data_IF_888882436203
#
_entry.id   IF_888882436203
#
_cell.length_a   1.000
_cell.length_b   1.000
_cell.length_c   1.000
_cell.angle_alpha   90.00
_cell.angle_beta   90.00
_cell.angle_gamma   90.00
#
_symmetry.space_group_name_H-M   'P 1'
#
loop_
_entity.id
_entity.type
_entity.pdbx_description
1 polymer ?
#
# COMPACT_ATOMS: atom_id res chain seq x y z
N UNK A 1 22.83 -18.53 -32.21
CA UNK A 1 24.04 -17.88 -31.55
C UNK A 1 22.51 -16.78 -31.39
N UNK A 2 22.36 -16.37 -30.16
CA UNK A 2 22.01 -15.18 -29.91
C UNK A 2 22.95 -14.55 -29.24
N UNK A 3 23.71 -13.83 -29.91
CA UNK A 3 24.86 -12.08 -29.59
C UNK A 3 23.84 -11.14 -29.68
N UNK A 4 23.16 -11.06 -28.82
CA UNK A 4 22.24 -9.52 -28.71
C UNK A 4 22.08 -9.56 -27.41
N UNK A 5 21.67 -7.88 -27.05
CA UNK A 5 21.46 -7.62 -25.75
C UNK A 5 19.77 -8.31 -25.79
N UNK A 6 18.85 -8.86 -24.71
CA UNK A 6 17.99 -8.73 -24.52
C UNK A 6 17.29 -7.72 -24.09
N UNK A 7 16.36 -6.73 -24.50
CA UNK A 7 15.61 -5.76 -23.81
C UNK A 7 14.25 -6.85 -22.55
N UNK A 8 14.92 -6.44 -21.41
CA UNK A 8 14.18 -7.02 -20.34
C UNK A 8 13.60 -5.76 -19.58
N UNK A 9 12.73 -6.49 -18.72
CA UNK A 9 11.61 -5.19 -17.97
C UNK A 9 12.29 -4.16 -17.13
N UNK A 10 13.51 -5.01 -16.07
CA UNK A 10 14.13 -3.87 -15.90
C UNK A 10 14.80 -2.63 -16.63
N UNK A 11 15.47 -3.08 -17.37
CA UNK A 11 15.89 -2.44 -18.88
C UNK A 11 14.87 -0.85 -18.85
N UNK A 12 13.95 -1.66 -19.40
CA UNK A 12 12.57 -0.92 -19.90
C UNK A 12 12.18 0.27 -18.80
N UNK A 13 12.23 -0.30 -18.08
CA UNK A 13 11.59 0.32 -16.47
C UNK A 13 12.75 1.56 -16.02
N UNK A 14 14.28 0.98 -16.61
CA UNK A 14 15.12 2.11 -16.40
C UNK A 14 15.20 3.39 -17.19
N UNK A 15 14.77 3.31 -18.38
CA UNK A 15 14.79 3.93 -19.13
C UNK A 15 13.72 4.88 -19.50
N UNK A 16 12.47 4.09 -18.84
CA UNK A 16 11.06 5.48 -17.96
C UNK A 16 11.38 6.79 -17.33
N UNK A 17 12.47 5.72 -15.89
CA UNK A 17 12.99 6.44 -14.91
C UNK A 17 14.18 7.64 -15.53
N UNK A 18 14.91 7.15 -16.27
CA UNK A 18 15.82 8.04 -17.20
C UNK A 18 15.06 9.48 -17.84
N UNK A 19 13.77 9.02 -18.49
CA UNK A 19 13.06 10.15 -19.23
C UNK A 19 12.05 10.68 -18.67
N UNK A 20 11.65 10.23 -16.99
CA UNK A 20 10.51 10.59 -16.29
C UNK A 20 9.99 12.26 -16.70
N UNK A 21 11.04 13.23 -16.97
CA UNK A 21 10.47 14.46 -17.27
C UNK A 21 10.54 15.11 -18.57
N UNK A 22 10.56 13.70 -19.36
CA UNK A 22 10.16 14.03 -20.92
C UNK A 22 9.54 12.74 -21.60
N UNK A 23 8.64 12.25 -20.55
CA UNK A 23 7.48 10.93 -21.24
C UNK A 23 6.57 11.43 -22.20
N UNK A 24 6.22 13.07 -21.97
CA UNK A 24 4.99 13.28 -22.75
C UNK A 24 5.77 13.96 -23.83
N UNK A 25 7.01 13.88 -24.61
CA UNK A 25 7.41 13.93 -26.23
C UNK A 25 7.94 12.23 -26.14
N UNK A 26 8.65 11.69 -25.27
CA UNK A 26 9.11 10.49 -25.99
C UNK A 26 8.77 9.11 -25.13
N UNK A 27 7.72 9.18 -24.56
CA UNK A 27 7.53 8.14 -24.11
C UNK A 27 6.47 7.09 -24.60
N UNK A 28 5.46 7.52 -25.99
CA UNK A 28 5.00 6.81 -26.75
C UNK A 28 5.29 5.85 -27.77
N UNK A 29 7.05 6.78 -28.16
CA UNK A 29 7.94 6.43 -29.10
C UNK A 29 9.06 5.31 -28.29
N UNK A 30 8.69 4.92 -26.70
CA UNK A 30 9.74 4.26 -26.46
C UNK A 30 8.53 2.76 -25.95
N UNK A 31 7.48 2.98 -25.74
CA UNK A 31 6.53 1.71 -25.26
C UNK A 31 5.83 1.67 -26.77
N UNK A 32 6.35 1.86 -28.16
CA UNK A 32 6.50 1.34 -29.37
C UNK A 32 7.53 0.46 -29.55
N UNK A 33 8.48 1.39 -29.59
CA UNK A 33 9.74 0.63 -29.67
C UNK A 33 9.90 -0.80 -29.33
N UNK A 34 9.70 -0.42 -27.83
CA UNK A 34 9.82 -1.80 -26.40
C UNK A 34 8.93 -2.91 -27.55
N UNK A 35 7.62 -2.50 -27.13
CA UNK A 35 6.25 -3.20 -28.20
C UNK A 35 6.88 -4.03 -29.42
N UNK A 36 7.86 -3.53 -29.83
CA UNK A 36 7.90 -4.09 -31.63
C UNK A 36 9.53 -4.86 -31.11
N UNK A 37 10.08 -4.97 -30.40
CA UNK A 37 11.53 -5.45 -30.02
C UNK A 37 11.07 -6.68 -29.16
N UNK A 38 10.17 -6.60 -28.50
CA UNK A 38 9.69 -7.78 -27.55
C UNK A 38 7.90 -8.49 -27.94
N UNK A 39 7.83 -8.24 -29.59
CA UNK A 39 6.48 -8.48 -29.76
C UNK A 39 5.74 -8.90 -29.03
N UNK A 40 5.63 -7.38 -28.01
CA UNK A 40 4.52 -7.52 -26.80
C UNK A 40 3.38 -6.23 -27.27
N UNK A 41 1.86 -6.09 -26.64
CA UNK A 41 1.50 -5.20 -26.82
C UNK A 41 1.95 -4.02 -25.96
N UNK A 42 1.84 -2.77 -26.32
CA UNK A 42 2.11 -1.05 -25.48
C UNK A 42 1.90 -1.54 -23.85
N UNK A 43 0.39 -2.16 -24.08
CA UNK A 43 -0.31 -1.99 -22.66
C UNK A 43 0.35 -2.90 -21.83
N UNK A 44 0.58 -4.24 -21.84
CA UNK A 44 1.69 -4.93 -21.69
C UNK A 44 2.69 -4.77 -21.27
N UNK A 45 3.29 -4.04 -22.12
CA UNK A 45 4.71 -3.16 -21.85
C UNK A 45 4.82 -2.74 -20.10
N UNK A 46 3.70 -1.46 -20.72
CA UNK A 46 2.98 -0.46 -19.44
C UNK A 46 3.03 -1.35 -18.60
N UNK A 47 1.94 -2.40 -18.32
CA UNK A 47 1.46 -2.94 -17.22
C UNK A 47 2.73 -3.90 -16.43
N UNK A 48 3.88 -4.62 -17.46
CA UNK A 48 5.07 -4.87 -16.78
C UNK A 48 5.86 -4.11 -16.23
N UNK A 49 6.07 -3.35 -16.87
CA UNK A 49 7.21 -1.84 -16.10
C UNK A 49 6.57 -1.30 -15.17
N UNK A 50 5.19 -0.72 -15.24
CA UNK A 50 4.15 -0.22 -14.36
C UNK A 50 5.02 -1.31 -12.65
N UNK A 51 5.05 -2.34 -12.62
CA UNK A 51 5.04 -3.18 -11.37
C UNK A 51 6.66 -3.48 -11.36
N UNK A 52 7.92 -3.22 -11.89
CA UNK A 52 8.80 -2.85 -11.83
C UNK A 52 9.17 -1.55 -10.92
N UNK A 53 8.54 -0.32 -11.42
CA UNK A 53 9.06 0.91 -11.44
C UNK A 53 8.86 1.51 -9.99
N UNK A 54 7.98 0.70 -9.24
CA UNK A 54 7.44 0.72 -8.30
C UNK A 54 8.33 -0.20 -7.30
N UNK A 55 8.86 -1.06 -7.42
CA UNK A 55 9.87 -1.84 -6.31
C UNK A 55 10.63 -0.64 -5.25
N UNK A 56 10.88 -1.05 -4.35
CA UNK A 56 11.49 0.14 -3.28
C UNK A 56 13.04 0.37 -4.00
N UNK A 57 13.45 -0.68 -4.57
CA UNK A 57 15.43 -0.43 -5.04
C UNK A 57 14.93 0.36 -5.99
N UNK A 58 13.86 0.37 -7.45
CA UNK A 58 14.24 1.53 -7.58
C UNK A 58 14.23 3.15 -7.47
N UNK A 59 14.29 3.30 -6.27
CA UNK A 59 14.42 4.68 -5.39
C UNK A 59 13.39 5.47 -6.88
N UNK A 60 12.30 5.10 -7.20
CA UNK A 60 10.63 6.22 -7.80
C UNK A 60 10.61 7.61 -6.90
N UNK A 61 10.60 8.86 -7.72
CA UNK A 61 10.66 10.48 -6.90
C UNK A 61 9.24 10.73 -7.32
N UNK A 62 9.19 10.75 -8.33
CA UNK A 62 8.03 11.64 -8.26
C UNK A 62 6.88 10.52 -9.20
N UNK A 63 5.52 10.64 -9.35
CA UNK A 63 4.72 10.21 -9.95
C UNK A 63 4.33 10.21 -11.43
N UNK A 64 4.83 10.96 -12.11
CA UNK A 64 4.82 11.16 -13.90
C UNK A 64 4.94 9.63 -14.12
N UNK A 65 5.61 9.14 -14.09
CA UNK A 65 6.28 7.60 -14.27
C UNK A 65 4.93 6.79 -14.14
N UNK A 66 4.72 6.66 -12.73
CA UNK A 66 3.09 6.00 -12.85
C UNK A 66 1.70 6.08 -13.30
N UNK A 67 1.55 7.95 -13.95
CA UNK A 67 0.80 8.49 -14.49
C UNK A 67 0.63 7.65 -15.80
N UNK A 68 1.89 8.19 -16.73
CA UNK A 68 2.11 7.68 -17.44
C UNK A 68 2.05 6.52 -17.70
N UNK A 69 2.70 5.61 -17.35
CA UNK A 69 2.70 3.90 -17.55
C UNK A 69 1.36 3.77 -17.10
N UNK A 70 0.37 3.81 -16.31
CA UNK A 70 -0.93 3.79 -16.03
C UNK A 70 -1.83 4.65 -17.59
N UNK A 71 -1.73 5.46 -17.85
CA UNK A 71 -2.35 5.66 -19.02
C UNK A 71 -2.29 4.91 -20.49
N UNK A 72 -1.34 4.03 -20.28
CA UNK A 72 -1.11 3.29 -21.58
C UNK A 72 -1.77 1.73 -21.29
N UNK A 73 -2.32 1.50 -20.24
CA UNK A 73 -2.98 0.54 -19.88
C UNK A 73 -4.81 0.38 -20.60
N UNK A 74 -5.24 -0.23 -21.10
CA UNK A 74 -6.71 -0.68 -21.68
C UNK A 74 -7.09 -0.38 -20.10
N UNK A 75 -8.38 0.72 -20.69
CA UNK A 75 -9.42 1.51 -19.48
C UNK A 75 -9.67 0.39 -18.21
N UNK A 76 -10.25 -0.75 -19.54
CA UNK A 76 -11.17 -2.46 -18.65
C UNK A 76 -10.43 -3.17 -18.14
N UNK A 77 -9.09 -2.30 -17.83
CA UNK A 77 -8.53 -3.68 -16.97
C UNK A 77 -7.50 -2.52 -16.42
N UNK A 78 -7.58 -1.71 -15.75
CA UNK A 78 -6.68 -0.90 -15.22
C UNK A 78 -6.60 -1.42 -13.49
N UNK A 79 -8.01 -1.77 -12.90
CA UNK A 79 -7.92 -2.34 -11.36
C UNK A 79 -7.21 -3.49 -11.25
N UNK A 80 -7.61 -4.27 -12.39
CA UNK A 80 -6.90 -5.35 -12.59
C UNK A 80 -5.55 -5.68 -12.46
N UNK A 81 -5.20 -5.22 -13.36
CA UNK A 81 -3.32 -4.64 -13.53
C UNK A 81 -3.11 -4.43 -12.13
N UNK A 82 -3.51 -3.20 -11.45
CA UNK A 82 -3.45 -2.99 -10.38
C UNK A 82 -3.24 -4.32 -9.38
N UNK A 83 -4.51 -4.61 -8.68
CA UNK A 83 -4.96 -5.76 -8.39
C UNK A 83 -3.47 -6.98 -8.43
N UNK A 84 -3.28 -7.57 -9.25
CA UNK A 84 -2.17 -8.41 -10.09
C UNK A 84 -1.03 -7.70 -9.74
N UNK A 85 -0.40 -6.46 -9.51
CA UNK A 85 0.72 -6.37 -9.11
C UNK A 85 0.55 -6.30 -7.35
N UNK A 86 0.02 -5.98 -6.99
CA UNK A 86 -0.05 -5.99 -5.23
C UNK A 86 0.18 -7.40 -5.14
N UNK A 87 -1.34 -8.46 -5.72
CA UNK A 87 -0.55 -9.78 -5.39
C UNK A 87 0.48 -10.35 -5.68
N UNK A 88 1.12 -10.20 -6.91
CA UNK A 88 2.57 -10.52 -7.19
C UNK A 88 3.48 -10.29 -6.25
N UNK A 89 3.69 -8.61 -6.20
CA UNK A 89 4.50 -8.16 -4.73
C UNK A 89 4.18 -8.43 -3.23
N UNK A 90 3.12 -9.26 -3.18
CA UNK A 90 2.13 -9.81 -1.81
C UNK A 90 2.34 -8.47 -1.16
N UNK A 91 1.44 -7.10 -1.38
CA UNK A 91 0.98 -6.24 -0.36
C UNK A 91 -0.23 -6.79 0.30
N UNK A 92 -0.03 -6.04 1.42
CA UNK A 92 -1.31 -6.54 2.61
C UNK A 92 -0.99 -6.76 3.96
N UNK A 93 -1.96 -7.74 4.52
CA UNK A 93 -1.54 -8.14 5.91
C UNK A 93 -1.10 -9.23 5.62
N UNK A 94 0.18 -9.43 6.47
CA UNK A 94 0.63 -10.81 6.46
C UNK A 94 0.81 -11.47 8.21
N UNK A 95 0.40 -10.42 8.70
CA UNK A 95 0.34 -11.47 10.40
C UNK A 95 1.61 -11.37 10.89
N UNK A 96 1.69 -10.93 12.27
CA UNK A 96 2.95 -10.44 13.18
C UNK A 96 3.74 -11.82 13.47
N UNK A 97 4.85 -11.92 13.23
CA UNK A 97 5.75 -12.92 13.25
C UNK A 97 6.26 -12.73 14.58
N UNK A 98 6.55 -13.64 15.50
CA UNK A 98 7.17 -14.06 16.95
C UNK A 98 8.31 -14.49 16.21
N UNK A 99 10.13 -14.15 16.42
CA UNK A 99 10.39 -12.71 17.08
C UNK A 99 9.38 -11.70 16.25
N UNK A 100 9.64 -10.65 17.19
CA UNK A 100 8.88 -9.69 16.39
C UNK A 100 9.69 -8.34 15.87
N UNK A 101 9.83 -8.64 14.60
CA UNK A 101 10.61 -8.02 13.66
C UNK A 101 10.02 -6.39 12.97
N UNK A 102 10.94 -5.44 13.16
CA UNK A 102 9.87 -4.38 12.19
C UNK A 102 9.95 -4.53 10.52
N UNK A 103 9.32 -3.96 9.79
CA UNK A 103 8.86 -3.87 8.54
C UNK A 103 9.18 -2.48 7.45
N UNK A 104 9.73 -2.77 6.55
CA UNK A 104 9.64 -2.18 5.30
C UNK A 104 7.93 -2.02 4.51
N UNK A 105 7.76 -0.74 3.96
CA UNK A 105 6.76 -0.87 2.82
C UNK A 105 7.08 -1.71 1.79
N UNK A 106 5.80 -2.76 1.64
CA UNK A 106 6.66 -3.64 -0.14
C UNK A 106 6.64 -2.58 -1.16
N UNK A 107 6.20 -1.46 -1.26
CA UNK A 107 6.56 -0.94 -2.71
C UNK A 107 7.36 0.69 -2.39
N UNK A 108 7.47 1.11 -2.81
CA UNK A 108 8.12 2.72 -2.93
C UNK A 108 6.82 3.48 -2.59
N UNK A 109 6.91 4.56 -1.28
CA UNK A 109 6.02 5.15 -0.78
C UNK A 109 5.51 6.13 -1.64
N UNK A 110 6.26 6.46 -3.02
CA UNK A 110 5.41 7.29 -4.18
C UNK A 110 4.09 6.57 -4.44
N UNK A 111 4.71 5.39 -4.71
CA UNK A 111 3.03 4.44 -5.16
C UNK A 111 1.94 4.59 -4.34
N UNK A 112 1.93 4.50 -2.98
CA UNK A 112 1.13 4.37 -1.99
C UNK A 112 0.16 5.51 -1.97
N UNK A 113 1.62 6.88 -2.07
CA UNK A 113 0.92 8.57 -2.58
C UNK A 113 -0.10 8.55 -3.51
N UNK A 114 0.39 7.69 -4.35
CA UNK A 114 -0.44 7.71 -5.75
C UNK A 114 -1.50 7.03 -5.88
N UNK A 115 -1.34 6.05 -5.06
CA UNK A 115 -2.93 4.91 -4.88
C UNK A 115 -4.11 5.73 -4.19
N UNK A 116 -3.92 6.33 -3.24
CA UNK A 116 -4.65 7.25 -2.59
C UNK A 116 -5.12 8.44 -3.53
N UNK A 117 -4.08 8.88 -4.32
CA UNK A 117 -4.80 10.41 -5.25
C UNK A 117 -5.51 9.77 -6.54
N UNK A 118 -5.62 8.70 -7.16
CA UNK A 118 -6.07 8.07 -7.99
C UNK A 118 -7.30 6.91 -8.17
N UNK A 119 -7.03 6.52 -7.27
CA UNK A 119 -8.05 5.25 -6.47
C UNK A 119 -9.56 5.85 -5.02
N UNK A 120 -10.63 5.32 -5.46
CA UNK A 120 -11.24 5.72 -4.17
C UNK A 120 -11.29 4.95 -2.81
N UNK A 121 -11.23 5.63 -1.82
CA UNK A 121 -10.60 5.29 -0.99
C UNK A 121 -11.44 3.89 0.21
N UNK A 122 -12.60 3.09 -1.00
CA UNK A 122 -13.13 2.01 -0.29
C UNK A 122 -12.93 0.51 -1.41
N UNK A 123 -12.29 1.60 -2.43
CA UNK A 123 -11.29 -0.04 -2.93
C UNK A 123 -10.76 -0.70 -2.87
N UNK A 124 -10.80 -2.09 -3.24
CA UNK A 124 -9.97 -3.04 -2.54
C UNK A 124 -8.20 -2.92 -2.71
N UNK A 125 -7.90 -2.23 -3.86
CA UNK A 125 -6.27 -1.64 -3.93
C UNK A 125 -6.10 -0.67 -3.00
N UNK A 126 -7.40 0.19 -2.78
CA UNK A 126 -6.67 1.44 -1.61
C UNK A 126 -6.56 0.60 -0.19
N UNK A 127 -7.26 -0.16 0.38
CA UNK A 127 -8.03 -1.06 1.20
C UNK A 127 -6.30 -1.94 1.96
N UNK A 128 -6.04 -2.73 0.28
CA UNK A 128 -4.55 -3.16 0.42
C UNK A 128 -3.57 -2.68 0.53
N UNK A 129 -3.28 -1.43 0.03
CA UNK A 129 -2.18 -0.95 0.32
C UNK A 129 -2.39 -0.22 1.93
N UNK A 130 -3.29 0.09 2.30
CA UNK A 130 -3.72 0.35 3.78
C UNK A 130 -3.28 -0.82 4.82
N UNK A 131 -3.65 -1.92 4.66
CA UNK A 131 -2.97 -2.89 5.45
C UNK A 131 -2.08 -3.12 5.32
N UNK A 132 -1.01 -2.84 4.29
CA UNK A 132 0.27 -3.36 4.69
C UNK A 132 1.33 -1.93 4.62
N UNK A 133 0.47 -0.41 4.53
CA UNK A 133 1.21 0.37 5.46
C UNK A 133 0.75 0.05 7.58
N UNK A 134 -0.38 -0.24 7.60
CA UNK A 134 -0.49 -0.31 9.16
C UNK A 134 -0.02 -1.59 9.67
N UNK A 135 0.28 -2.79 9.31
CA UNK A 135 0.86 -3.43 9.74
C UNK A 135 2.56 -3.30 9.55
N UNK A 136 3.28 -2.34 8.58
CA UNK A 136 4.59 -1.86 8.88
C UNK A 136 4.37 -0.60 10.38
N UNK A 137 3.39 0.15 10.27
CA UNK A 137 3.61 1.14 11.47
C UNK A 137 3.19 0.02 12.55
N UNK A 138 2.63 -0.93 13.00
CA UNK A 138 2.39 -2.13 14.20
C UNK A 138 3.64 -2.14 14.23
N UNK A 139 4.51 -3.12 13.47
CA UNK A 139 5.68 -3.75 13.54
C UNK A 139 6.59 -2.99 13.94
N UNK A 140 6.48 -1.70 13.39
CA UNK A 140 7.72 -0.71 13.70
C UNK A 140 7.43 -0.32 15.53
N UNK A 141 6.35 -0.06 15.65
CA UNK A 141 6.21 0.73 16.99
C UNK A 141 6.55 -0.62 17.85
N UNK A 142 5.60 -1.97 17.75
CA UNK A 142 6.11 -3.66 18.24
C UNK A 142 7.67 -3.36 18.87
N UNK A 143 8.42 -2.96 17.84
CA UNK A 143 10.08 -3.31 17.61
C UNK A 143 10.55 -2.02 19.08
N UNK A 144 9.91 -0.76 18.49
CA UNK A 144 10.15 0.29 19.71
C UNK A 144 10.24 -0.49 21.22
N UNK A 145 8.76 -0.75 21.04
CA UNK A 145 8.29 -1.25 22.60
C UNK A 145 9.54 -2.38 23.59
N UNK A 146 9.93 -3.40 22.19
CA UNK A 146 11.18 -4.36 22.74
C UNK A 146 12.54 -3.80 23.10
N UNK A 147 12.36 -2.41 22.11
CA UNK A 147 14.21 -1.73 22.12
C UNK A 147 13.57 -0.73 23.04
N UNK A 148 13.85 -0.57 24.31
CA UNK A 148 13.16 1.23 25.01
C UNK A 148 14.82 1.57 24.49
N UNK A 149 14.59 2.87 24.16
CA UNK A 149 15.81 3.78 23.64
C UNK A 149 15.89 3.87 22.43
N UNK A 150 15.50 3.13 21.65
CA UNK A 150 15.43 3.78 20.27
C UNK A 150 14.68 4.65 19.99
N UNK A 151 14.86 5.70 19.10
CA UNK A 151 13.74 6.16 18.09
C UNK A 151 13.01 5.61 16.81
N UNK A 152 14.15 5.09 16.35
CA UNK A 152 13.56 4.18 14.77
C UNK A 152 14.13 2.46 14.57
N UNK A 153 12.85 1.81 14.16
CA UNK A 153 13.04 0.74 14.32
C UNK A 153 14.19 0.22 13.53
N UNK A 154 15.61 -0.46 14.02
CA UNK A 154 16.05 -1.15 13.48
C UNK A 154 17.63 -0.75 12.70
N UNK A 155 17.59 -1.11 11.15
CA UNK A 155 17.82 -0.66 10.29
C UNK A 155 17.30 0.19 9.45
N UNK A 156 16.02 0.76 9.78
CA UNK A 156 15.32 1.46 8.95
C UNK A 156 16.26 3.11 8.85
N UNK A 157 15.72 3.71 8.10
CA UNK A 157 16.11 5.02 7.93
C UNK A 157 15.40 5.93 8.47
N UNK A 158 15.76 7.11 9.33
CA UNK A 158 14.74 8.23 9.60
C UNK A 158 14.00 8.30 8.52
N UNK A 159 14.33 8.47 7.33
CA UNK A 159 13.65 8.72 6.07
C UNK A 159 11.82 8.23 5.84
N UNK A 160 12.55 6.20 5.88
CA UNK A 160 11.70 5.38 5.58
C UNK A 160 10.59 5.44 6.68
N UNK A 161 10.94 5.43 7.87
CA UNK A 161 10.06 5.82 8.72
C UNK A 161 9.37 6.92 9.31
N UNK A 162 9.72 8.04 8.59
CA UNK A 162 8.71 9.07 8.48
C UNK A 162 8.24 9.11 7.43
N UNK A 163 7.96 8.39 6.08
CA UNK A 163 7.14 8.30 5.16
C UNK A 163 6.31 7.30 5.77
N UNK A 164 6.46 6.28 6.05
CA UNK A 164 5.60 4.95 6.63
C UNK A 164 4.47 5.70 7.69
N UNK A 165 4.88 6.81 8.35
CA UNK A 165 4.37 7.87 9.41
C UNK A 165 3.36 8.32 8.46
N UNK A 166 3.61 9.12 7.61
CA UNK A 166 3.10 10.08 7.06
C UNK A 166 2.04 9.62 5.88
N UNK A 167 2.07 8.52 5.68
CA UNK A 167 1.27 7.58 4.40
C UNK A 167 0.11 7.38 5.56
N UNK A 168 0.39 6.12 6.71
CA UNK A 168 -0.26 6.33 7.50
C UNK A 168 -1.57 7.38 7.98
N UNK A 169 -0.92 8.27 8.25
CA UNK A 169 -1.91 9.65 8.50
C UNK A 169 -2.59 10.32 7.25
N UNK A 170 -1.89 10.19 6.10
CA UNK A 170 -2.72 10.32 5.23
C UNK A 170 -3.81 9.66 4.59
N UNK A 171 -3.87 8.43 4.40
CA UNK A 171 -4.69 7.19 4.26
C UNK A 171 -5.75 7.53 5.16
N UNK A 172 -5.46 7.85 6.83
CA UNK A 172 -6.55 7.74 7.93
C UNK A 172 -7.46 9.28 7.24
N UNK A 173 -6.73 9.75 6.88
CA UNK A 173 -7.33 11.67 6.89
C UNK A 173 -8.48 11.62 5.48
N UNK A 174 -8.15 10.83 4.43
CA UNK A 174 -9.19 10.20 3.21
C UNK A 174 -9.79 8.94 3.90
N UNK A 175 -9.51 9.29 4.97
CA UNK A 175 -11.06 8.46 5.38
C UNK A 175 -11.05 6.49 5.05
N UNK A 176 -9.94 6.09 4.86
CA UNK A 176 -9.83 4.36 3.96
C UNK A 176 -10.18 4.18 5.17
N UNK A 177 -10.94 3.06 5.00
CA UNK A 177 -12.22 2.21 6.32
C UNK A 177 -10.95 0.98 7.10
N UNK A 178 -11.11 0.85 8.07
CA UNK A 178 -10.50 -0.08 9.02
C UNK A 178 -11.30 -1.07 9.03
N UNK A 179 -10.75 -2.00 8.72
CA UNK A 179 -11.25 -3.81 8.35
C UNK A 179 -11.25 -4.33 9.87
N UNK A 180 -12.15 -5.59 9.95
CA UNK A 180 -12.04 -6.32 11.44
C UNK A 180 -10.79 -6.80 11.38
N UNK A 181 -10.31 -7.34 10.81
CA UNK A 181 -8.73 -7.21 10.76
C UNK A 181 -7.65 -6.70 10.95
N UNK A 182 -7.94 -5.68 11.35
CA UNK A 182 -6.96 -4.94 12.07
C UNK A 182 -7.27 -4.40 13.47
N UNK A 183 -8.38 -4.77 13.87
CA UNK A 183 -8.71 -4.99 15.33
C UNK A 183 -7.07 -5.69 15.92
N UNK A 184 -7.12 -6.87 15.84
CA UNK A 184 -6.41 -7.60 16.64
C UNK A 184 -4.30 -6.82 16.33
N UNK A 185 -4.32 -5.89 15.02
CA UNK A 185 -3.05 -5.69 15.50
C UNK A 185 -3.33 -3.51 16.25
N UNK A 186 -4.33 -3.26 16.21
CA UNK A 186 -4.47 -2.28 17.04
C UNK A 186 -4.43 -2.21 18.88
N UNK A 187 -5.25 -3.49 19.10
CA UNK A 187 -4.91 -4.06 20.25
C UNK A 187 -3.25 -4.49 20.99
N UNK A 188 -2.57 -4.38 19.95
CA UNK A 188 -1.33 -4.61 20.58
C UNK A 188 -0.26 -3.42 20.48
N UNK A 189 -1.06 -2.44 20.00
CA UNK A 189 0.07 -1.32 19.52
C UNK A 189 -0.26 -0.43 20.88
N UNK A 190 0.48 0.18 21.32
CA UNK A 190 1.05 1.75 22.74
C UNK A 190 1.06 2.83 22.10
N UNK A 191 0.91 2.89 20.62
CA UNK A 191 1.19 4.22 19.98
C UNK A 191 -0.25 4.81 19.83
N UNK A 192 0.01 6.41 20.35
CA UNK A 192 -1.45 6.75 20.57
C UNK A 192 -1.46 7.16 19.13
N UNK A 193 -0.55 7.51 18.51
CA UNK A 193 -0.86 8.11 16.62
C UNK A 193 -1.18 6.93 15.85
N UNK A 194 -1.33 5.91 16.02
CA UNK A 194 -1.37 4.60 15.18
C UNK A 194 -2.99 4.42 15.79
N UNK A 195 -3.37 4.18 17.10
CA UNK A 195 -4.84 3.47 17.52
C UNK A 195 -5.84 5.05 17.69
N UNK A 196 -5.72 6.38 17.78
CA UNK A 196 -6.14 7.28 18.05
C UNK A 196 -7.14 7.29 16.49
N UNK A 197 -6.81 7.16 15.41
CA UNK A 197 -7.56 7.74 14.03
C UNK A 197 -8.82 6.37 14.45
N UNK A 198 -8.64 5.20 14.06
CA UNK A 198 -9.63 4.40 14.44
C UNK A 198 -10.61 4.33 15.29
N UNK A 199 -10.68 5.15 16.70
CA UNK A 199 -11.37 5.73 17.61
C UNK A 199 -12.25 7.03 17.34
N UNK A 200 -11.81 7.56 17.09
CA UNK A 200 -11.63 9.46 15.97
C UNK A 200 -12.59 9.26 15.02
N UNK A 201 -12.09 8.70 14.06
CA UNK A 201 -12.62 8.87 12.48
C UNK A 201 -13.89 7.26 12.15
N UNK A 202 -12.95 6.29 12.58
CA UNK A 202 -13.08 5.42 11.70
C UNK A 202 -14.58 4.67 12.88
N UNK A 203 -14.53 4.40 14.21
CA UNK A 203 -15.61 3.63 14.71
C UNK A 203 -16.91 4.83 14.64
N UNK A 204 -16.77 6.22 14.74
CA UNK A 204 -17.74 7.08 14.97
C UNK A 204 -18.20 6.69 13.41
N UNK A 205 -17.94 6.63 12.11
CA UNK A 205 -18.78 6.06 11.19
C UNK A 205 -19.24 4.81 11.18
N UNK A 206 -18.54 3.93 11.52
CA UNK A 206 -19.27 2.43 11.58
C UNK A 206 -20.33 2.19 12.43
N UNK A 207 -20.34 3.53 13.92
CA UNK A 207 -22.31 3.17 14.05
C UNK A 207 -22.54 4.16 13.76
N UNK A 208 -22.50 5.76 12.79
CA UNK A 208 -23.33 5.96 12.23
C UNK A 208 -24.12 5.78 10.68
N UNK A 209 -23.10 4.72 10.13
CA UNK A 209 -23.81 3.69 9.26
C UNK A 209 -24.63 2.73 9.62
N UNK A 210 -24.53 2.27 10.64
CA UNK A 210 -25.47 0.92 11.51
C UNK A 210 -27.05 1.13 11.12
N UNK A 211 -27.65 2.16 10.11
CA UNK A 211 -29.14 2.59 9.67
C UNK A 211 -29.02 2.42 8.04
N UNK A 212 -27.80 1.91 7.30
CA UNK A 212 -28.03 1.17 6.25
C UNK A 212 -27.11 0.21 5.71
N UNK A 213 -27.49 -0.74 5.83
CA UNK A 213 -27.50 -2.34 4.78
C UNK A 213 -26.78 -2.62 4.77
N UNK A 214 -25.33 -2.12 4.77
CA UNK A 214 -23.70 -2.50 3.58
C UNK A 214 -22.60 -3.11 4.68
N UNK A 215 -23.21 -3.35 5.66
CA UNK A 215 -22.14 -4.31 6.80
C UNK A 215 -22.30 -5.65 7.26
N UNK A 216 -24.14 -6.24 6.21
CA UNK A 216 -24.09 -7.61 7.55
C UNK A 216 -23.66 -8.64 6.55
N UNK A 217 -22.69 -8.51 5.66
CA UNK A 217 -21.57 -9.76 5.68
C UNK A 217 -20.61 -10.01 6.26
N UNK A 218 -20.17 -8.86 6.79
CA UNK A 218 -18.88 -9.25 8.01
C UNK A 218 -18.70 -9.30 9.23
N UNK A 219 -19.97 -8.66 9.54
CA UNK A 219 -20.72 -8.37 11.04
C UNK A 219 -21.48 -9.47 11.76
N UNK A 220 -20.81 -10.63 11.87
CA UNK A 220 -21.62 -11.25 12.14
C UNK A 220 -21.07 -11.44 13.28
N UNK A 221 -21.14 -10.71 14.62
CA UNK A 221 -20.66 -10.80 15.78
C UNK A 221 -21.24 -12.27 16.77
N UNK A 222 -20.82 -13.55 16.56
CA UNK A 222 -20.86 -14.59 17.34
C UNK A 222 -21.20 -14.60 18.88
N UNK A 223 -22.00 -13.19 19.55
CA UNK A 223 -22.03 -13.01 21.34
C UNK A 223 -22.28 -14.59 21.52
N UNK A 224 -21.43 -15.47 21.51
CA UNK A 224 -21.70 -16.58 21.90
C UNK A 224 -20.16 -17.26 23.28
N UNK A 225 -19.95 -16.13 23.81
CA UNK A 225 -18.98 -16.89 24.70
C UNK A 225 -17.70 -15.59 25.25
N UNK A 226 -17.79 -15.44 26.52
CA UNK A 226 -16.41 -14.77 27.11
C UNK A 226 -16.63 -12.61 26.88
N UNK A 227 -17.58 -12.51 27.94
CA UNK A 227 -16.66 -11.84 29.53
C UNK A 227 -17.90 -10.65 29.14
N UNK A 228 -18.46 -9.99 30.07
CA UNK A 228 -19.35 -8.49 30.13
C UNK A 228 -18.76 -7.52 29.95
N UNK A 229 -18.91 -6.76 28.74
CA UNK A 229 -18.60 -5.58 28.05
C UNK A 229 -19.01 -4.19 29.44
N UNK A 230 -19.62 -4.26 30.00
CA UNK A 230 -19.93 -3.73 30.75
C UNK A 230 -19.04 -3.06 31.74
N UNK A 231 -18.14 -4.20 31.97
CA UNK A 231 -16.67 -3.97 32.86
C UNK A 231 -15.61 -2.73 32.52
N UNK A 232 -15.85 -2.58 31.09
CA UNK A 232 -14.77 -1.70 30.51
C UNK A 232 -15.11 -0.23 31.01
N UNK A 233 -16.45 -0.30 30.64
CA UNK A 233 -16.86 1.28 30.94
C UNK A 233 -16.74 2.49 31.66
N UNK A 234 -16.72 1.54 33.19
CA UNK A 234 -16.24 1.68 34.09
C UNK A 234 -15.05 2.05 34.87
N UNK A 235 -14.26 2.34 33.82
CA UNK A 235 -13.22 2.42 34.44
C UNK A 235 -12.45 3.77 33.45
N UNK A 236 -13.06 3.93 32.69
CA UNK A 236 -13.02 5.83 32.25
C UNK A 236 -13.53 6.55 32.51
#
# INVERSE_FOLDING_TARGET
MDLGFKLTVPVMSDAFHIFENRLEIIGDTLIEAFGNVRNESGATIASNCLGDVIKPEKNLKKQDVLYFLYSKIHQNNKEEVIMKILDMHKVGLHGLEEPIKYRFLTLSPIFYKWVIEAFDPCTEITRKCFDDILESRICADLYLQQNPGQDIPGDMTDSAFKAIRSLYRDYCNENVPFGLSHLQYLTKSRAIDIIRPFFEIALPNILQNNGSNRLNNDLKFNYKNDVDASEWIKKL
#
